data_IF_779911040206
#
_entry.id   IF_779911040206
#
_cell.length_a   1.000
_cell.length_b   1.000
_cell.length_c   1.000
_cell.angle_alpha   90.00
_cell.angle_beta   90.00
_cell.angle_gamma   90.00
#
_symmetry.space_group_name_H-M   'P 1'
#
loop_
_entity.id
_entity.type
_entity.pdbx_description
1 polymer ?
#
# COMPACT_ATOMS: atom_id res chain seq x y z
N UNK A 1 -7.69 -23.24 -5.37
CA UNK A 1 -8.33 -22.18 -3.99
C UNK A 1 -9.60 -21.13 -4.32
N UNK A 2 -10.82 -21.65 -4.45
CA UNK A 2 -12.12 -21.19 -4.43
C UNK A 2 -11.89 -19.51 -4.56
N UNK A 3 -12.07 -18.53 -4.96
CA UNK A 3 -12.05 -17.32 -5.64
C UNK A 3 -12.32 -16.27 -4.94
N UNK A 4 -13.04 -16.56 -3.39
CA UNK A 4 -14.24 -15.84 -2.83
C UNK A 4 -13.55 -14.42 -1.58
N UNK A 5 -11.94 -15.17 -0.95
CA UNK A 5 -12.24 -14.06 0.18
C UNK A 5 -10.43 -13.41 0.37
N UNK A 6 -10.13 -13.53 -0.71
CA UNK A 6 -8.16 -12.50 -0.81
C UNK A 6 -8.31 -11.17 -0.10
N UNK A 7 -7.80 -10.96 1.09
CA UNK A 7 -8.26 -9.43 2.06
C UNK A 7 -7.25 -9.04 1.33
N UNK A 8 -7.75 -7.80 0.16
CA UNK A 8 -6.76 -7.11 -0.26
C UNK A 8 -6.77 -5.59 0.91
N UNK A 9 -5.77 -5.01 1.64
CA UNK A 9 -6.14 -3.63 1.94
C UNK A 9 -5.12 -2.40 1.59
N UNK A 10 -5.89 -1.67 1.17
CA UNK A 10 -5.26 -0.10 0.68
C UNK A 10 -4.32 0.17 1.80
N UNK A 11 -3.34 0.43 2.00
CA UNK A 11 -2.82 1.49 2.86
C UNK A 11 -2.02 3.29 1.70
N UNK A 12 -2.79 3.78 3.01
CA UNK A 12 -2.08 5.29 2.40
C UNK A 12 -1.84 6.33 3.69
N UNK A 13 -0.75 6.66 3.45
CA UNK A 13 0.01 7.83 4.36
C UNK A 13 -0.35 9.43 3.82
N UNK A 14 -0.57 10.34 5.09
CA UNK A 14 -0.84 11.73 4.66
C UNK A 14 -0.22 12.40 5.70
N UNK A 15 0.42 13.61 5.23
CA UNK A 15 0.89 14.39 6.30
C UNK A 15 0.60 16.42 5.65
N UNK A 16 -0.38 16.68 6.26
CA UNK A 16 -0.94 18.14 5.70
C UNK A 16 -1.05 18.52 3.98
N UNK A 17 -2.29 17.31 3.79
CA UNK A 17 -2.88 17.59 2.31
C UNK A 17 -4.25 16.86 2.03
N UNK A 18 -4.78 17.32 3.49
CA UNK A 18 -6.34 17.23 3.46
C UNK A 18 -6.67 17.06 2.03
N UNK A 19 -6.87 17.69 0.98
CA UNK A 19 -7.76 17.78 -0.06
C UNK A 19 -7.51 16.69 -0.76
N UNK A 20 -6.10 16.46 -1.37
CA UNK A 20 -5.73 15.56 -2.04
C UNK A 20 -6.56 14.22 -1.12
N UNK A 21 -6.01 13.70 0.43
CA UNK A 21 -6.61 12.64 0.69
C UNK A 21 -8.00 13.27 0.70
N UNK A 22 -9.02 13.60 0.81
CA UNK A 22 -10.23 13.85 0.62
C UNK A 22 -10.27 12.66 -0.81
N UNK A 23 -9.62 13.50 -1.98
CA UNK A 23 -9.99 12.87 -3.15
C UNK A 23 -9.81 10.93 -3.02
N UNK A 24 -8.45 11.13 -2.80
CA UNK A 24 -7.59 9.38 -2.98
C UNK A 24 -8.96 8.47 -2.19
N UNK A 25 -8.96 8.89 -0.51
CA UNK A 25 -10.21 7.71 -0.11
C UNK A 25 -11.25 7.63 -0.73
N UNK A 26 -12.25 9.23 -1.24
CA UNK A 26 -13.10 8.70 -2.15
C UNK A 26 -13.20 7.66 -3.01
N UNK A 27 -12.44 7.73 -3.84
CA UNK A 27 -11.79 7.00 -5.27
C UNK A 27 -11.17 5.63 -4.50
N UNK A 28 -10.58 5.17 -3.20
CA UNK A 28 -10.54 4.04 -2.64
C UNK A 28 -11.69 2.99 -1.86
N UNK A 29 -12.60 4.07 -1.76
CA UNK A 29 -14.08 3.40 -1.48
C UNK A 29 -15.24 3.29 -2.63
N UNK A 30 -14.99 3.78 -4.04
CA UNK A 30 -15.30 3.31 -5.09
C UNK A 30 -14.82 2.09 -5.64
N UNK A 31 -13.56 1.86 -4.80
CA UNK A 31 -12.89 0.39 -5.85
C UNK A 31 -13.34 -0.99 -4.09
N UNK A 32 -14.03 -0.29 -2.99
CA UNK A 32 -14.90 -1.60 -2.15
C UNK A 32 -14.72 -3.39 -2.65
N UNK A 33 -15.65 -2.99 -3.76
CA UNK A 33 -15.52 -4.52 -4.65
C UNK A 33 -14.20 -5.23 -4.93
N UNK A 34 -13.37 -4.78 -4.56
CA UNK A 34 -11.42 -5.34 -4.62
C UNK A 34 -10.75 -4.88 -3.35
N UNK A 35 -10.94 -4.29 -2.24
CA UNK A 35 -10.76 -3.83 -1.24
C UNK A 35 -11.50 -4.70 0.29
N UNK A 36 -10.94 -5.37 0.99
CA UNK A 36 -11.20 -5.33 2.38
C UNK A 36 -11.03 -4.11 3.22
N UNK A 37 -10.54 -3.49 3.47
CA UNK A 37 -10.23 -2.03 3.86
C UNK A 37 -9.22 -0.86 3.82
N UNK A 38 -9.60 0.13 4.04
CA UNK A 38 -8.46 0.93 3.83
C UNK A 38 -7.69 1.36 5.05
N UNK A 39 -6.45 1.20 5.23
CA UNK A 39 -5.88 2.41 6.02
C UNK A 39 -5.34 3.59 6.28
N UNK A 40 -5.47 4.35 6.34
CA UNK A 40 -4.76 5.76 6.49
C UNK A 40 -4.30 5.86 7.74
N UNK A 41 -2.78 6.33 7.50
CA UNK A 41 -2.04 6.04 8.34
C UNK A 41 -2.06 8.22 8.29
N UNK A 42 -2.30 8.84 9.05
CA UNK A 42 -2.26 10.17 9.64
C UNK A 42 -1.06 10.62 9.99
N UNK A 43 0.35 10.87 9.38
CA UNK A 43 1.57 11.29 10.00
C UNK A 43 1.78 12.19 10.94
N UNK A 44 0.88 12.47 11.92
CA UNK A 44 0.85 13.86 12.70
C UNK A 44 0.91 15.12 11.47
N UNK A 45 -0.39 15.09 10.76
CA UNK A 45 -1.13 16.27 10.16
C UNK A 45 -1.26 17.60 11.37
N UNK A 46 -1.29 18.61 10.81
CA UNK A 46 -1.76 19.69 11.75
C UNK A 46 -2.44 21.09 11.28
N UNK A 47 -3.58 20.61 10.02
CA UNK A 47 -4.70 20.83 9.66
C UNK A 47 -5.44 19.59 9.97
N UNK A 48 -6.79 20.27 9.39
CA UNK A 48 -7.79 19.50 9.92
C UNK A 48 -8.23 17.75 9.59
N UNK A 49 -6.80 17.60 9.14
CA UNK A 49 -7.14 16.15 8.72
C UNK A 49 -7.48 15.08 9.71
N UNK A 50 -6.79 15.40 11.05
CA UNK A 50 -7.62 14.44 12.07
C UNK A 50 -8.91 14.78 11.92
N UNK A 51 -9.70 15.88 12.31
CA UNK A 51 -10.82 15.53 12.26
C UNK A 51 -12.04 14.92 11.56
N UNK A 52 -11.00 15.29 9.74
CA UNK A 52 -12.03 14.94 8.65
C UNK A 52 -12.00 13.05 8.84
N UNK A 53 -10.70 12.93 9.33
CA UNK A 53 -10.30 11.24 9.27
C UNK A 53 -11.05 10.85 10.92
N UNK A 54 -11.79 11.26 11.61
CA UNK A 54 -12.31 10.60 13.25
C UNK A 54 -13.71 10.96 12.22
N UNK A 55 -14.59 11.83 12.14
CA UNK A 55 -15.63 11.62 11.34
C UNK A 55 -16.00 10.28 10.20
N UNK A 56 -14.97 10.57 9.81
CA UNK A 56 -15.16 9.77 7.86
C UNK A 56 -15.30 8.26 8.75
N UNK A 57 -14.58 7.86 9.66
CA UNK A 57 -14.47 6.54 10.30
C UNK A 57 -16.29 6.32 10.71
N UNK A 58 -16.60 7.16 11.20
CA UNK A 58 -18.38 6.93 11.51
C UNK A 58 -19.02 6.35 10.79
N UNK A 59 -18.82 6.91 9.16
CA UNK A 59 -19.33 6.96 8.06
C UNK A 59 -19.13 5.77 7.23
N UNK A 60 -17.66 5.37 7.73
CA UNK A 60 -16.92 4.23 6.77
C UNK A 60 -16.50 3.57 7.40
N UNK A 61 -17.22 1.97 7.50
CA UNK A 61 -16.60 1.02 8.29
C UNK A 61 -15.44 0.18 8.00
N UNK A 62 -15.50 0.26 5.97
CA UNK A 62 -14.00 0.18 6.13
C UNK A 62 -12.51 0.67 6.22
N UNK A 63 -12.88 1.65 6.43
CA UNK A 63 -11.34 2.59 6.80
C UNK A 63 -10.82 2.63 8.24
N UNK A 64 -10.07 2.32 8.26
CA UNK A 64 -8.71 2.07 9.28
C UNK A 64 -7.87 2.91 10.16
N UNK A 65 -8.17 4.04 10.94
CA UNK A 65 -6.80 5.09 11.12
C UNK A 65 -5.99 5.05 12.04
N UNK A 66 -4.85 5.38 11.54
CA UNK A 66 -3.77 5.10 12.51
C UNK A 66 -2.92 6.40 12.74
N UNK A 67 -3.60 7.50 13.84
CA UNK A 67 -2.64 8.88 14.33
C UNK A 67 -1.52 8.55 14.55
N UNK A 68 -0.05 9.10 13.83
CA UNK A 68 0.92 9.26 14.73
C UNK A 68 1.25 10.98 15.24
N UNK A 69 1.60 10.16 16.74
CA UNK A 69 2.03 11.32 17.69
C UNK A 69 3.18 12.46 16.94
N UNK A 70 4.01 12.17 16.09
CA UNK A 70 5.11 12.99 15.59
C UNK A 70 5.05 12.71 13.84
N UNK A 71 5.83 13.43 13.27
CA UNK A 71 5.72 13.15 11.73
C UNK A 71 7.31 12.10 11.98
N UNK A 72 7.26 10.85 11.39
CA UNK A 72 8.47 10.12 11.76
C UNK A 72 8.62 9.64 10.19
N UNK A 73 8.32 10.81 8.86
CA UNK A 73 8.38 10.29 7.51
C UNK A 73 7.89 9.47 6.98
N UNK A 74 7.85 9.18 5.85
CA UNK A 74 6.86 8.61 4.96
C UNK A 74 7.23 7.07 4.56
N UNK A 75 8.10 6.55 4.82
CA UNK A 75 8.74 5.65 5.23
C UNK A 75 8.19 4.69 6.39
N UNK A 76 8.48 5.58 7.47
CA UNK A 76 7.46 5.00 8.97
C UNK A 76 6.33 4.84 8.99
N UNK A 77 5.74 5.47 8.42
CA UNK A 77 4.28 5.61 8.15
C UNK A 77 3.71 4.50 7.34
N UNK A 78 4.60 4.42 6.04
CA UNK A 78 4.13 3.23 5.75
C UNK A 78 4.19 1.88 6.29
N UNK A 79 5.13 1.34 6.64
CA UNK A 79 6.03 0.73 8.01
C UNK A 79 4.63 0.53 8.97
N UNK A 80 4.23 1.16 9.77
CA UNK A 80 3.17 1.25 10.77
C UNK A 80 2.07 0.91 9.70
N UNK A 81 1.65 1.77 8.71
CA UNK A 81 0.46 1.40 7.90
C UNK A 81 0.11 -0.19 7.57
N UNK A 82 1.09 -0.74 6.70
CA UNK A 82 1.73 -2.06 6.36
C UNK A 82 1.65 -3.14 7.78
N UNK A 83 1.78 -2.60 8.94
CA UNK A 83 1.84 -3.93 10.04
C UNK A 83 0.00 -3.88 10.47
N UNK A 84 -0.46 -2.63 10.38
CA UNK A 84 -1.76 -2.63 10.43
C UNK A 84 -2.83 -3.59 9.91
N UNK A 85 -2.18 -3.35 8.31
CA UNK A 85 -3.20 -4.17 7.30
C UNK A 85 -2.88 -5.71 7.81
N UNK A 86 -1.32 -5.30 7.85
CA UNK A 86 -1.36 -7.71 8.45
C UNK A 86 -1.45 -7.53 9.76
N UNK A 87 -1.63 -7.03 10.60
CA UNK A 87 -2.81 -7.12 11.90
C UNK A 87 -4.35 -6.84 11.80
N UNK A 88 -4.49 -6.69 11.10
CA UNK A 88 -5.99 -6.90 10.17
C UNK A 88 -6.93 -8.02 9.31
N UNK A 89 -4.89 -8.99 9.08
CA UNK A 89 -5.29 -9.51 7.91
C UNK A 89 -5.21 -9.86 6.58
N UNK A 90 -4.27 -8.86 6.28
CA UNK A 90 -4.35 -8.49 4.85
C UNK A 90 -3.29 -9.79 4.30
N UNK A 91 -4.49 -10.18 3.37
CA UNK A 91 -3.02 -11.29 2.59
C UNK A 91 -2.64 -10.86 1.02
N UNK A 92 -3.30 -9.65 1.08
CA UNK A 92 -1.98 -8.53 -0.42
C UNK A 92 -2.13 -6.86 0.20
N UNK A 93 -1.06 -6.37 0.41
CA UNK A 93 -1.27 -4.77 0.21
C UNK A 93 -1.11 -4.12 -0.02
N UNK A 94 -2.28 -3.08 -0.85
CA UNK A 94 -1.88 -2.36 -2.39
C UNK A 94 -1.33 -1.15 -1.58
N UNK A 95 0.00 -0.46 -1.41
CA UNK A 95 0.71 0.62 -0.96
C UNK A 95 0.18 1.65 -1.96
N UNK A 96 0.15 3.32 -1.62
CA UNK A 96 0.06 4.02 -2.65
C UNK A 96 0.59 5.71 -1.92
N UNK A 97 0.93 6.43 -2.33
CA UNK A 97 0.65 7.74 -1.69
C UNK A 97 -0.78 8.66 -1.79
N UNK A 98 -1.08 9.57 -1.13
CA UNK A 98 -2.34 10.10 -0.88
C UNK A 98 -2.77 10.96 -2.56
N UNK A 99 -1.48 11.40 -3.10
CA UNK A 99 -1.75 12.17 -4.53
C UNK A 99 -1.82 11.06 -5.60
N UNK A 100 -2.19 9.90 -5.81
CA UNK A 100 -1.98 8.80 -6.70
C UNK A 100 -3.65 8.96 -7.32
N UNK A 101 -3.98 9.34 -8.89
CA UNK A 101 -5.08 9.34 -9.01
C UNK A 101 -5.52 8.01 -9.15
N UNK A 102 -6.27 7.14 -8.22
CA UNK A 102 -6.68 5.83 -8.14
C UNK A 102 -8.12 6.01 -8.79
N UNK A 103 -8.60 5.21 -9.89
CA UNK A 103 -10.18 4.97 -9.64
C UNK A 103 -9.83 3.31 -9.80
N UNK A 104 -11.56 2.83 -10.37
CA UNK A 104 -11.77 0.86 -10.56
C UNK A 104 -10.70 1.17 -11.53
N UNK A 105 -10.91 1.50 -13.20
CA UNK A 105 -9.61 1.39 -14.03
C UNK A 105 -8.53 1.04 -13.79
N UNK A 106 -7.86 1.78 -12.23
CA UNK A 106 -6.48 1.56 -12.28
C UNK A 106 -6.40 0.34 -11.43
N UNK A 107 -7.28 0.22 -10.53
CA UNK A 107 -6.86 -1.03 -9.38
C UNK A 107 -7.51 -2.03 -10.94
N UNK A 108 -8.30 -2.36 -11.70
CA UNK A 108 -8.38 -3.56 -12.56
C UNK A 108 -7.33 -4.44 -13.31
N UNK A 109 -6.38 -3.69 -13.87
CA UNK A 109 -5.50 -4.34 -14.27
C UNK A 109 -4.54 -4.89 -13.01
N UNK A 110 -4.35 -4.22 -12.45
CA UNK A 110 -3.59 -4.95 -10.65
C UNK A 110 -4.00 -6.25 -10.76
N UNK A 111 -5.20 -6.15 -10.21
CA UNK A 111 -6.23 -7.49 -10.34
C UNK A 111 -6.32 -8.52 -11.18
N UNK A 112 -6.33 -8.26 -11.99
CA UNK A 112 -6.29 -9.14 -13.20
C UNK A 112 -4.45 -9.83 -13.43
N UNK A 113 -3.58 -8.90 -13.36
CA UNK A 113 -2.02 -9.48 -13.45
C UNK A 113 -1.76 -10.32 -12.15
N UNK A 114 -2.48 -10.14 -10.69
CA UNK A 114 -2.56 -10.73 -10.08
C UNK A 114 -3.19 -12.19 -10.32
N UNK A 115 -4.65 -12.58 -11.00
CA UNK A 115 -4.83 -13.70 -11.13
C UNK A 115 -4.41 -14.59 -11.62
N UNK A 116 -3.69 -13.93 -13.68
CA UNK A 116 -3.10 -14.27 -14.60
C UNK A 116 -1.93 -15.22 -13.59
N UNK A 117 -1.34 -14.47 -13.09
CA UNK A 117 -0.15 -15.08 -12.04
C UNK A 117 -0.95 -16.53 -10.88
N UNK A 118 -1.55 -15.71 -10.57
CA UNK A 118 -2.46 -17.44 -9.46
C UNK A 118 -2.86 -18.50 -10.31
N UNK A 119 -3.50 -18.38 -11.60
CA UNK A 119 -4.07 -18.85 -12.65
C UNK A 119 -3.20 -20.12 -13.11
N UNK A 120 -1.78 -19.43 -13.45
CA UNK A 120 -1.17 -19.88 -14.14
C UNK A 120 0.34 -20.89 -12.90
N UNK A 121 -0.26 -20.44 -11.70
CA UNK A 121 0.83 -21.15 -10.66
C UNK A 121 1.93 -20.77 -10.66
N UNK A 122 2.44 -19.49 -10.81
CA UNK A 122 3.13 -18.52 -10.31
C UNK A 122 2.98 -18.06 -9.20
N UNK A 123 4.41 -18.11 -8.22
CA UNK A 123 4.07 -17.35 -7.12
C UNK A 123 4.69 -16.08 -6.83
N UNK A 124 4.15 -14.93 -6.37
CA UNK A 124 4.93 -13.64 -6.81
C UNK A 124 4.45 -13.22 -5.34
N UNK A 125 5.64 -12.23 -5.52
CA UNK A 125 5.78 -11.21 -3.72
C UNK A 125 5.42 -9.70 -4.12
N UNK A 126 5.54 -9.22 -5.34
CA UNK A 126 4.95 -7.75 -5.60
C UNK A 126 4.93 -7.23 -6.50
N UNK A 127 3.49 -7.03 -7.31
CA UNK A 127 2.91 -6.24 -7.96
C UNK A 127 3.47 -5.11 -8.28
N UNK A 128 3.80 -4.40 -9.55
CA UNK A 128 4.28 -2.05 -9.58
C UNK A 128 3.33 -2.53 -10.86
N UNK A 129 2.86 -0.97 -10.76
CA UNK A 129 2.01 -0.14 -11.75
C UNK A 129 2.89 0.12 -12.97
N UNK A 130 2.80 0.46 -13.93
CA UNK A 130 4.07 1.29 -14.90
C UNK A 130 3.20 2.62 -14.67
N UNK A 131 3.67 3.69 -13.42
CA UNK A 131 3.59 4.66 -12.91
C UNK A 131 4.32 6.17 -14.31
N UNK A 132 3.17 6.82 -14.69
CA UNK A 132 3.05 7.33 -16.10
C UNK A 132 2.95 9.19 -15.20
N UNK A 133 3.37 10.32 -15.57
CA UNK A 133 2.58 11.17 -15.62
C UNK A 133 1.60 12.24 -16.59
N UNK A 134 0.74 12.42 -15.93
CA UNK A 134 -0.61 13.47 -16.35
C UNK A 134 -0.05 13.55 -18.44
N UNK A 135 1.20 13.92 -18.34
CA UNK A 135 1.78 14.22 -19.97
C UNK A 135 2.17 12.30 -20.95
N UNK A 136 1.77 11.37 -20.09
CA UNK A 136 1.99 9.98 -20.52
C UNK A 136 2.94 9.92 -20.37
N UNK A 137 4.22 10.24 -19.96
CA UNK A 137 5.73 9.90 -19.59
C UNK A 137 6.00 9.13 -18.46
N UNK A 138 7.21 8.34 -18.32
CA UNK A 138 7.52 7.38 -17.77
C UNK A 138 8.14 8.08 -16.20
N UNK A 139 7.20 7.81 -15.25
CA UNK A 139 7.94 8.40 -13.74
C UNK A 139 8.83 7.55 -13.05
N UNK A 140 10.25 8.06 -13.70
CA UNK A 140 11.08 7.11 -13.77
C UNK A 140 11.83 6.80 -12.19
N UNK A 141 11.08 7.52 -11.35
CA UNK A 141 11.50 7.25 -9.62
C UNK A 141 10.58 5.96 -9.52
N UNK A 142 9.78 5.55 -9.83
CA UNK A 142 8.64 4.88 -9.34
C UNK A 142 9.32 3.44 -10.07
N UNK A 143 10.42 3.18 -10.99
CA UNK A 143 10.48 1.83 -11.83
C UNK A 143 11.21 1.39 -10.66
N UNK A 144 10.64 0.09 -9.90
CA UNK A 144 11.61 -1.14 -9.03
C UNK A 144 12.46 -1.45 -9.49
N UNK A 145 13.54 -1.43 -8.91
CA UNK A 145 14.97 -1.46 -9.00
C UNK A 145 15.35 -2.95 -7.70
N UNK A 146 16.06 -3.74 -8.09
CA UNK A 146 16.40 -5.04 -7.72
C UNK A 146 18.04 -4.34 -6.64
N UNK A 147 17.91 -4.39 -5.42
CA UNK A 147 19.29 -3.88 -4.86
C UNK A 147 19.92 -4.90 -4.97
N UNK A 148 21.46 -4.34 -5.47
CA UNK A 148 22.57 -5.25 -6.13
C UNK A 148 23.06 -6.02 -4.92
N UNK A 149 23.10 -5.73 -3.94
CA UNK A 149 23.58 -6.44 -2.68
C UNK A 149 22.38 -6.61 -1.47
N UNK A 150 21.53 -7.20 -1.95
CA UNK A 150 20.28 -7.47 -1.00
C UNK A 150 20.55 -8.33 0.03
N UNK A 151 21.41 -9.40 0.04
CA UNK A 151 22.02 -10.22 0.35
C UNK A 151 22.57 -9.67 1.73
N UNK A 152 23.46 -8.39 1.60
CA UNK A 152 24.52 -7.69 2.78
C UNK A 152 23.52 -7.06 3.49
N UNK A 153 22.09 -6.45 3.00
CA UNK A 153 21.40 -5.21 3.10
C UNK A 153 20.01 -6.12 4.48
N UNK A 154 20.50 -7.19 4.08
CA UNK A 154 19.23 -7.89 4.96
C UNK A 154 19.09 -8.80 5.98
N UNK A 155 20.85 -9.03 6.41
CA UNK A 155 21.49 -9.64 7.64
C UNK A 155 20.81 -9.80 8.96
N UNK A 156 20.12 -8.77 9.17
CA UNK A 156 19.53 -8.44 10.44
C UNK A 156 18.26 -8.93 10.41
N UNK A 157 17.19 -9.51 9.39
CA UNK A 157 16.11 -9.82 9.26
C UNK A 157 16.16 -11.23 9.55
N UNK A 158 15.31 -11.74 10.62
CA UNK A 158 15.26 -13.19 11.34
C UNK A 158 13.98 -14.03 10.81
N UNK A 159 13.43 -13.50 9.30
CA UNK A 159 12.78 -13.79 8.71
C UNK A 159 13.50 -14.95 7.63
N UNK A 160 14.76 -14.66 7.08
CA UNK A 160 15.22 -15.10 6.50
C UNK A 160 16.04 -15.89 6.33
N UNK A 161 15.80 -17.30 5.94
CA UNK A 161 16.56 -18.79 5.50
C UNK A 161 18.05 -17.88 4.97
N UNK A 162 19.01 -18.34 6.53
CA UNK A 162 20.58 -17.85 5.67
C UNK A 162 21.10 -19.26 5.86
N UNK A 163 21.94 -19.42 4.76
CA UNK A 163 22.77 -20.63 4.18
C UNK A 163 23.92 -20.03 3.91
N UNK A 164 25.02 -20.85 4.67
CA UNK A 164 26.00 -20.80 4.58
C UNK A 164 27.08 -21.03 3.54
N UNK A 165 28.05 -20.79 2.71
CA UNK A 165 28.59 -20.91 1.46
C UNK A 165 29.92 -21.41 2.30
N UNK A 166 31.20 -21.57 1.81
CA UNK A 166 32.44 -21.59 1.70
C UNK A 166 33.16 -20.83 0.70
N UNK A 167 33.55 -20.11 0.68
CA UNK A 167 34.78 -19.33 -0.01
C UNK A 167 35.50 -19.96 -0.61
N UNK A 168 36.13 -20.34 -1.72
CA UNK A 168 36.89 -20.87 -2.25
C UNK A 168 38.23 -20.19 -2.27
#
# INVERSE_FOLDING_TARGET
MNQSDSRCIAVVVTYNKLDLLKECVQQLILCQKYLYKIVVVNNASTDDTRAYLEQLTEEQPMLDVVNEKNNLGGATGFNHGMKRAMFLGADTIWVMDNDCIVNEQTIVPLMDARRHLESAGIEWGILASNVRWTDGSAALMNIPKLSKFWNESRSSLDCIIKVTTQKM
#
